data_IF_809800700140
#
_entry.id   IF_809800700140
#
_cell.length_a   1.000
_cell.length_b   1.000
_cell.length_c   1.000
_cell.angle_alpha   90.00
_cell.angle_beta   90.00
_cell.angle_gamma   90.00
#
_symmetry.space_group_name_H-M   'P 1'
#
loop_
_entity.id
_entity.type
_entity.pdbx_description
1 polymer ?
#
# COMPACT_ATOMS: atom_id res chain seq x y z
N UNK A 1 22.42 8.68 -10.38
CA UNK A 1 21.38 9.58 -10.77
C UNK A 1 20.50 9.05 -9.37
N UNK A 2 20.32 10.69 -9.06
CA UNK A 2 18.95 10.85 -8.23
C UNK A 2 17.75 10.57 -8.37
N UNK A 3 16.96 10.08 -7.33
CA UNK A 3 15.79 9.80 -7.46
C UNK A 3 14.87 10.61 -6.92
N UNK A 4 13.31 11.26 -8.08
CA UNK A 4 12.63 12.13 -7.41
C UNK A 4 12.21 12.96 -6.40
N UNK A 5 12.18 11.37 -5.93
CA UNK A 5 11.86 11.49 -4.34
C UNK A 5 12.26 12.05 -3.11
N UNK A 6 13.85 12.00 -3.70
CA UNK A 6 14.72 11.94 -2.24
C UNK A 6 15.04 13.08 -1.86
N UNK A 7 14.67 14.53 -2.22
CA UNK A 7 14.10 15.73 -1.52
C UNK A 7 13.23 15.55 -0.38
N UNK A 8 12.34 14.74 -0.04
CA UNK A 8 11.28 14.57 0.42
C UNK A 8 11.76 13.31 1.77
N UNK A 9 13.13 12.88 1.19
CA UNK A 9 13.32 11.94 2.34
C UNK A 9 14.27 12.42 3.27
N UNK A 10 14.73 13.74 3.23
CA UNK A 10 15.71 14.61 4.25
C UNK A 10 16.93 13.77 4.35
N UNK A 11 17.30 13.19 3.29
CA UNK A 11 18.59 12.29 3.66
C UNK A 11 19.62 12.82 3.88
N UNK A 12 19.83 14.31 4.06
CA UNK A 12 20.98 14.82 4.92
C UNK A 12 20.95 14.21 6.22
N UNK A 13 19.86 14.31 6.75
CA UNK A 13 19.96 14.25 7.92
C UNK A 13 20.18 12.72 8.82
N UNK A 14 18.87 11.73 7.69
CA UNK A 14 18.58 10.54 7.98
C UNK A 14 19.32 9.56 7.19
N UNK A 15 20.02 9.98 6.24
CA UNK A 15 20.48 9.04 4.70
C UNK A 15 18.52 8.71 4.09
N UNK A 16 18.38 7.55 3.87
CA UNK A 16 17.59 7.05 3.33
C UNK A 16 16.39 6.53 3.96
N UNK A 17 16.50 6.33 5.40
CA UNK A 17 15.65 5.64 6.39
C UNK A 17 14.26 6.64 7.00
N UNK A 18 13.29 6.26 6.49
CA UNK A 18 12.25 6.88 7.02
C UNK A 18 11.21 5.97 7.20
N UNK A 19 10.20 6.54 8.38
CA UNK A 19 9.20 5.75 9.12
C UNK A 19 8.30 5.10 7.14
N UNK A 20 7.21 3.92 7.96
CA UNK A 20 6.63 4.03 6.83
C UNK A 20 5.10 4.88 6.68
N UNK A 21 4.66 5.48 7.73
CA UNK A 21 4.14 6.28 7.94
C UNK A 21 4.50 7.61 6.75
N UNK A 22 5.86 7.96 6.92
CA UNK A 22 6.50 9.10 5.71
C UNK A 22 6.66 8.68 5.10
N UNK A 23 7.00 7.39 4.66
CA UNK A 23 7.47 7.05 2.95
C UNK A 23 5.63 6.90 2.22
N UNK A 24 5.18 6.23 2.82
CA UNK A 24 3.60 6.37 2.06
C UNK A 24 3.18 7.79 2.20
N UNK A 25 3.40 8.73 2.46
CA UNK A 25 2.81 10.21 1.50
C UNK A 25 3.42 10.32 0.10
N UNK A 26 4.75 9.55 0.22
CA UNK A 26 5.02 9.98 -1.57
C UNK A 26 3.81 9.12 -2.97
N UNK A 27 2.58 8.90 -2.37
CA UNK A 27 1.66 7.77 -3.16
C UNK A 27 0.75 9.00 -3.37
N UNK A 28 -0.19 8.95 -4.17
CA UNK A 28 -0.93 9.67 -4.80
C UNK A 28 -2.13 9.22 -5.34
N UNK A 29 -3.01 10.22 -4.99
CA UNK A 29 -4.71 8.97 -5.82
C UNK A 29 -3.84 8.68 -7.64
N UNK A 30 -4.69 7.89 -7.57
CA UNK A 30 -4.82 7.10 -8.95
C UNK A 30 -2.90 6.62 -8.98
N UNK A 31 -2.59 6.38 -8.45
CA UNK A 31 -1.26 5.95 -8.57
C UNK A 31 -1.42 4.15 -9.35
N UNK A 32 0.03 3.59 -9.35
CA UNK A 32 -0.44 2.54 -10.01
C UNK A 32 1.21 1.99 -9.06
N UNK A 33 1.08 1.00 -8.08
CA UNK A 33 1.76 0.15 -7.05
C UNK A 33 1.77 -1.15 -7.34
N UNK A 34 3.06 -1.50 -7.60
CA UNK A 34 3.98 -2.97 -7.65
C UNK A 34 4.16 -3.20 -6.62
N UNK A 35 3.49 -4.38 -6.28
CA UNK A 35 4.36 -4.71 -4.98
C UNK A 35 5.08 -6.26 -5.25
N UNK A 36 5.99 -6.70 -4.46
CA UNK A 36 7.01 -7.62 -4.62
C UNK A 36 6.24 -8.80 -3.32
N UNK A 37 7.11 -10.10 -3.63
CA UNK A 37 7.26 -10.88 -2.59
C UNK A 37 6.09 -12.23 -2.88
N UNK A 38 6.22 -13.46 -1.82
CA UNK A 38 5.94 -14.18 -2.03
C UNK A 38 4.70 -14.76 -0.69
N UNK A 39 3.84 -15.12 -0.54
CA UNK A 39 2.96 -15.23 0.78
C UNK A 39 2.96 -14.08 2.00
N UNK A 40 4.12 -14.64 2.51
CA UNK A 40 4.31 -13.59 3.58
C UNK A 40 5.96 -13.03 3.56
N UNK A 41 6.60 -13.40 2.52
CA UNK A 41 8.08 -13.75 1.96
C UNK A 41 8.37 -12.04 1.37
N UNK A 42 9.11 -10.96 1.63
CA UNK A 42 9.82 -10.39 1.21
C UNK A 42 8.57 -9.27 0.66
N UNK A 43 7.45 -9.38 0.81
CA UNK A 43 6.30 -8.22 1.06
C UNK A 43 6.87 -7.36 2.15
N UNK A 44 6.06 -5.66 1.40
CA UNK A 44 6.65 -4.82 2.28
C UNK A 44 5.16 -4.61 3.41
N UNK A 45 4.82 -5.58 4.18
CA UNK A 45 4.04 -5.60 5.27
C UNK A 45 3.60 -3.88 6.00
N UNK A 46 4.49 -3.23 6.91
CA UNK A 46 4.67 -1.79 7.14
C UNK A 46 4.08 -1.16 6.61
N UNK A 47 4.61 -1.38 5.07
CA UNK A 47 4.14 -0.55 4.19
C UNK A 47 2.53 -0.48 3.54
N UNK A 48 2.03 -1.74 4.26
CA UNK A 48 0.33 -1.50 3.50
C UNK A 48 -0.35 -1.48 4.69
N UNK A 49 0.19 -1.51 5.65
CA UNK A 49 -0.43 -1.19 7.12
C UNK A 49 -0.42 0.39 7.34
N UNK A 50 0.23 0.68 6.77
CA UNK A 50 0.86 2.79 6.70
C UNK A 50 -0.40 2.66 5.57
N UNK A 51 -0.51 2.34 4.65
CA UNK A 51 -0.98 2.91 3.60
C UNK A 51 -2.79 2.63 4.23
N UNK A 52 -3.04 1.33 4.99
CA UNK A 52 -4.25 1.38 5.18
C UNK A 52 -4.91 2.17 6.24
N UNK A 53 -3.63 2.53 7.29
CA UNK A 53 -4.09 3.19 7.92
C UNK A 53 -3.78 4.73 7.85
N UNK A 54 -3.86 5.38 7.05
CA UNK A 54 -3.37 6.58 5.99
C UNK A 54 -5.15 6.96 5.79
N UNK A 55 -5.39 5.60 4.89
CA UNK A 55 -6.75 5.55 3.87
C UNK A 55 -7.93 5.62 4.99
N UNK A 56 -7.63 4.94 6.10
CA UNK A 56 -9.11 5.31 7.37
C UNK A 56 -8.59 6.14 8.64
N UNK A 57 -7.68 6.91 8.18
CA UNK A 57 -7.34 7.98 9.03
C UNK A 57 -7.08 7.69 10.72
N UNK A 58 -6.84 6.87 10.92
CA UNK A 58 -6.68 6.08 11.76
C UNK A 58 -5.27 7.12 12.85
N UNK A 59 -4.67 7.94 11.44
CA UNK A 59 -3.94 8.61 12.40
C UNK A 59 -3.99 10.16 12.59
N UNK A 60 -4.09 10.54 13.39
CA UNK A 60 -4.53 11.83 14.33
C UNK A 60 -4.20 12.72 13.48
N UNK A 61 -3.04 13.01 13.02
CA UNK A 61 -2.09 13.82 12.16
C UNK A 61 -2.51 14.12 11.24
N UNK A 62 -2.75 12.98 10.59
CA UNK A 62 -3.49 12.42 8.90
C UNK A 62 -5.21 12.25 8.74
N UNK A 63 -5.55 12.76 9.94
CA UNK A 63 -6.78 12.36 9.74
C UNK A 63 -7.91 13.10 8.78
N UNK A 64 -7.19 14.16 8.63
CA UNK A 64 -7.89 15.39 8.15
C UNK A 64 -7.81 14.36 6.14
N UNK A 65 -6.52 13.27 5.84
CA UNK A 65 -6.37 13.12 4.73
C UNK A 65 -7.08 11.49 4.85
N UNK A 66 -7.68 11.64 5.32
CA UNK A 66 -8.92 9.90 5.62
C UNK A 66 -9.69 9.82 3.88
N UNK A 67 -9.74 8.66 3.38
CA UNK A 67 -10.12 8.14 1.82
C UNK A 67 -8.92 8.71 1.14
N UNK A 68 -7.89 8.88 1.21
CA UNK A 68 -6.39 9.27 0.99
C UNK A 68 -5.34 8.37 0.79
N UNK A 69 -4.45 7.93 0.00
CA UNK A 69 -4.74 7.94 -0.97
C UNK A 69 -5.64 6.90 -1.53
N UNK A 70 -6.36 7.44 -2.72
CA UNK A 70 -7.68 6.60 -3.06
C UNK A 70 -7.81 6.54 -4.65
N UNK A 71 -8.31 5.34 -5.48
CA UNK A 71 -8.40 5.06 -6.63
C UNK A 71 -6.64 4.24 -7.10
N UNK A 72 -6.80 3.43 -6.48
CA UNK A 72 -4.80 2.89 -6.48
C UNK A 72 -5.04 1.87 -7.51
N UNK A 73 -3.79 1.86 -8.29
CA UNK A 73 -4.08 0.54 -9.09
C UNK A 73 -3.01 -0.32 -8.99
N UNK A 74 -3.47 -1.89 -8.23
CA UNK A 74 -2.32 -2.79 -7.52
C UNK A 74 -2.01 -3.68 -9.11
N UNK A 75 -0.65 -3.51 -9.16
CA UNK A 75 0.08 -5.01 -9.41
C UNK A 75 1.01 -6.04 -8.90
N UNK A 76 0.87 -6.85 -9.17
CA UNK A 76 1.50 -8.05 -8.60
C UNK A 76 1.27 -9.40 -8.97
N UNK A 77 2.83 -10.04 -9.55
CA UNK A 77 2.69 -11.58 -9.68
C UNK A 77 2.13 -12.83 -9.04
N UNK A 78 2.73 -12.71 -7.70
CA UNK A 78 2.15 -13.74 -6.67
C UNK A 78 1.43 -14.00 -5.68
N UNK A 79 0.61 -14.82 -4.92
CA UNK A 79 -0.03 -14.42 -4.38
C UNK A 79 0.46 -14.02 -2.80
N UNK A 80 0.13 -13.04 -2.21
CA UNK A 80 1.20 -11.85 -1.18
C UNK A 80 0.33 -11.75 -0.34
N UNK A 81 0.04 -12.79 0.99
CA UNK A 81 -1.19 -12.53 2.09
C UNK A 81 -0.93 -14.01 2.73
N UNK A 82 -1.69 -14.07 3.52
CA UNK A 82 -2.17 -15.22 4.40
C UNK A 82 -3.65 -15.91 4.55
N UNK A 83 -3.99 -15.69 3.43
CA UNK A 83 -5.28 -16.14 3.15
C UNK A 83 -6.44 -15.30 4.22
N UNK A 84 -5.93 -14.56 4.85
CA UNK A 84 -7.11 -14.14 6.02
C UNK A 84 -7.03 -12.27 6.04
N UNK A 85 -5.86 -11.57 6.72
CA UNK A 85 -5.56 -10.32 6.89
C UNK A 85 -4.30 -9.61 6.77
N UNK A 86 -3.40 -10.14 6.44
CA UNK A 86 -2.12 -9.71 6.06
C UNK A 86 -1.76 -9.53 4.23
N UNK A 87 -0.78 -9.20 4.44
CA UNK A 87 -0.14 -8.57 2.82
C UNK A 87 -1.25 -7.35 2.20
N UNK A 88 -1.97 -7.96 1.00
CA UNK A 88 -2.40 -7.18 0.02
C UNK A 88 -4.22 -7.27 1.00
N UNK A 89 -4.43 -7.99 1.87
CA UNK A 89 -5.62 -8.08 2.33
C UNK A 89 -5.87 -6.63 3.09
N UNK A 90 -4.41 -5.93 3.36
CA UNK A 90 -4.87 -4.40 3.63
C UNK A 90 -5.22 -3.25 3.14
N UNK A 91 -4.92 -3.75 2.16
CA UNK A 91 -5.23 -2.66 0.86
C UNK A 91 -6.55 -2.86 0.08
N UNK A 92 -7.72 -3.94 0.92
CA UNK A 92 -9.01 -4.29 0.05
C UNK A 92 -9.96 -3.71 0.68
N UNK A 93 -10.08 -2.11 0.06
CA UNK A 93 -10.45 -1.42 0.92
C UNK A 93 -11.75 -0.37 -0.09
N UNK A 94 -12.90 -0.43 -0.62
CA UNK A 94 -13.65 0.49 -1.26
C UNK A 94 -13.46 2.00 -1.40
N UNK A 95 -12.79 2.11 -2.70
CA UNK A 95 -12.01 3.90 -2.96
C UNK A 95 -10.84 4.02 -2.74
N UNK A 96 -9.80 2.85 -1.85
CA UNK A 96 -8.41 2.57 -1.72
C UNK A 96 -8.06 2.20 -3.20
N UNK A 97 -8.35 1.19 -3.27
CA UNK A 97 -8.04 0.54 -5.12
C UNK A 97 -9.06 0.07 -6.03
N UNK A 98 -8.93 0.94 -7.33
CA UNK A 98 -9.62 0.93 -8.17
C UNK A 98 -9.75 -0.23 -9.07
N UNK A 99 -8.15 -0.55 -9.36
CA UNK A 99 -8.21 -1.91 -10.49
C UNK A 99 -6.75 -2.56 -9.55
N UNK A 100 -7.10 -3.97 -10.12
CA UNK A 100 -5.93 -4.87 -9.53
C UNK A 100 -5.82 -5.82 -10.89
N UNK A 101 -4.71 -6.01 -11.11
CA UNK A 101 -3.96 -6.77 -12.19
C UNK A 101 -2.82 -7.80 -11.02
N UNK A 102 -3.44 -9.08 -11.02
CA UNK A 102 -2.57 -9.66 -9.99
C UNK A 102 -2.97 -11.18 -10.65
N UNK A 103 -1.55 -12.27 -10.68
CA UNK A 103 -1.73 -13.24 -10.84
C UNK A 103 -2.28 -14.41 -9.94
N UNK A 104 -2.17 -14.02 -8.72
CA UNK A 104 -2.74 -15.35 -7.95
C UNK A 104 -3.53 -14.53 -6.79
N UNK A 105 -4.68 -14.73 -6.29
CA UNK A 105 -5.81 -14.48 -5.42
C UNK A 105 -6.26 -15.32 -4.54
N UNK A 106 -5.94 -16.43 -4.18
CA UNK A 106 -6.07 -17.13 -3.03
C UNK A 106 -5.68 -17.31 -1.68
N UNK A 107 -4.76 -16.10 -1.58
CA UNK A 107 -4.40 -15.80 -0.33
C UNK A 107 -4.82 -14.26 -0.16
N UNK A 108 -5.77 -13.99 -0.69
CA UNK A 108 -6.18 -12.75 -0.68
C UNK A 108 -7.81 -12.11 -0.22
N UNK A 109 -7.81 -12.86 0.26
CA UNK A 109 -9.95 -13.03 0.14
C UNK A 109 -10.67 -11.64 0.37
N UNK A 110 -10.21 -10.91 0.72
CA UNK A 110 -10.51 -9.20 1.16
C UNK A 110 -10.47 -8.64 -0.19
N UNK A 111 -9.28 -8.76 -0.95
CA UNK A 111 -9.55 -8.37 -2.86
C UNK A 111 -10.24 -9.29 -3.41
N UNK A 112 -10.39 -10.12 -2.87
CA UNK A 112 -11.65 -11.36 -3.54
C UNK A 112 -12.99 -10.50 -3.69
N UNK A 113 -13.24 -10.26 -2.45
CA UNK A 113 -14.55 -9.32 -1.90
C UNK A 113 -14.89 -8.60 -2.56
N UNK A 114 -13.94 -7.67 -2.99
CA UNK A 114 -13.62 -6.42 -2.64
C UNK A 114 -14.04 -6.11 -4.94
N UNK A 115 -13.55 -7.20 -5.46
CA UNK A 115 -13.16 -7.17 -7.20
C UNK A 115 -14.52 -7.60 -7.42
N UNK A 116 -15.79 -8.61 -6.90
CA UNK A 116 -16.48 -9.40 -6.90
C UNK A 116 -17.75 -8.53 -7.12
N UNK A 117 -17.97 -7.34 -6.04
CA UNK A 117 -18.59 -6.31 -5.49
C UNK A 117 -19.03 -4.91 -6.56
#
# INVERSE_FOLDING_TARGET
MEHPALPFLKRDEKGKVVSAADAVKLIRDGDTIATGGFVGIGFAEEIAIAIEQRFLGANDEEASKAGHPRDLTLVYAAGQGDGKERGLNHLAHAGLVRKIVGGHWGLVPKLQHLAVE
#
